data_IF_606689562225
#
_entry.id   IF_606689562225
#
_cell.length_a   1.000
_cell.length_b   1.000
_cell.length_c   1.000
_cell.angle_alpha   90.00
_cell.angle_beta   90.00
_cell.angle_gamma   90.00
#
_symmetry.space_group_name_H-M   'P 1'
#
loop_
_entity.id
_entity.type
_entity.pdbx_description
1 polymer ?
#
# COMPACT_ATOMS: atom_id res chain seq x y z
N UNK A 1 6.06 -18.29 11.20
CA UNK A 1 5.84 -18.84 9.90
C UNK A 1 4.42 -19.36 10.00
N UNK A 2 3.59 -18.82 9.34
CA UNK A 2 2.19 -19.47 9.04
C UNK A 2 1.41 -19.10 7.52
N UNK A 3 2.38 -20.19 6.50
CA UNK A 3 2.19 -20.30 5.07
C UNK A 3 0.78 -20.72 5.00
N UNK A 4 -0.02 -18.88 4.46
CA UNK A 4 -1.32 -18.90 3.93
C UNK A 4 -1.53 -19.71 3.05
N UNK A 5 -2.42 -20.62 2.71
CA UNK A 5 -2.40 -21.87 1.80
C UNK A 5 -2.51 -20.49 0.20
N UNK A 6 -1.37 -21.15 -0.38
CA UNK A 6 -1.24 -20.96 -1.69
C UNK A 6 -2.62 -20.64 -2.78
N UNK A 7 -3.24 -19.57 -2.60
CA UNK A 7 -5.06 -19.48 -3.65
C UNK A 7 -3.88 -19.79 -5.38
N UNK A 8 -4.79 -20.85 -5.65
CA UNK A 8 -4.61 -20.22 -7.48
C UNK A 8 -4.65 -19.21 -8.02
N UNK A 9 -4.10 -18.49 -8.45
CA UNK A 9 -4.49 -17.31 -8.71
C UNK A 9 -4.71 -17.64 -10.92
N UNK A 10 -6.19 -17.26 -11.02
CA UNK A 10 -6.33 -17.81 -12.61
C UNK A 10 -6.51 -16.35 -13.23
N UNK A 11 -6.10 -16.46 -14.42
CA UNK A 11 -6.09 -15.01 -15.47
C UNK A 11 -7.46 -14.79 -15.94
N UNK A 12 -8.53 -15.24 -15.62
CA UNK A 12 -9.98 -14.95 -16.07
C UNK A 12 -10.42 -14.38 -14.88
N UNK A 13 -10.13 -14.12 -13.72
CA UNK A 13 -10.60 -13.30 -12.98
C UNK A 13 -9.70 -12.15 -12.59
N UNK A 14 -8.48 -11.69 -13.67
CA UNK A 14 -8.02 -10.33 -13.56
C UNK A 14 -9.08 -9.69 -13.57
N UNK A 15 -8.98 -8.54 -12.49
CA UNK A 15 -9.70 -7.23 -12.30
C UNK A 15 -8.65 -5.83 -12.57
N UNK A 16 -8.66 -5.21 -12.85
CA UNK A 16 -8.36 -3.86 -12.67
C UNK A 16 -8.16 -3.20 -11.23
N UNK A 17 -7.21 -2.65 -11.23
CA UNK A 17 -6.84 -2.49 -9.69
C UNK A 17 -7.64 -1.28 -9.40
N UNK A 18 -8.82 -0.66 -8.48
CA UNK A 18 -9.19 0.15 -7.93
C UNK A 18 -8.26 1.90 -7.92
N UNK A 19 -6.97 1.36 -7.45
CA UNK A 19 -6.44 2.55 -7.26
C UNK A 19 -4.97 2.26 -8.18
N UNK A 20 -4.65 3.67 -8.86
CA UNK A 20 -2.94 3.52 -9.75
C UNK A 20 -2.16 4.17 -8.54
N UNK A 21 -1.18 3.62 -8.73
CA UNK A 21 0.62 4.61 -8.12
C UNK A 21 0.51 5.63 -9.09
N UNK A 22 0.56 6.61 -8.76
CA UNK A 22 1.09 8.10 -9.58
C UNK A 22 2.72 7.86 -9.48
N UNK A 23 2.83 8.19 -8.37
CA UNK A 23 4.57 8.43 -8.02
C UNK A 23 4.60 7.41 -6.64
N UNK A 24 5.76 7.23 -6.49
CA UNK A 24 6.49 6.80 -5.49
C UNK A 24 7.80 7.24 -4.97
N UNK A 25 8.06 7.78 -3.44
CA UNK A 25 9.41 8.26 -2.67
C UNK A 25 9.37 7.50 -1.73
N UNK A 26 10.37 7.01 -2.05
CA UNK A 26 11.18 5.74 -0.75
C UNK A 26 12.40 6.77 -0.08
N UNK A 27 12.57 6.36 0.91
CA UNK A 27 13.83 7.04 1.97
C UNK A 27 13.82 5.61 2.67
N UNK A 28 15.42 5.16 2.80
CA UNK A 28 16.00 4.05 3.23
C UNK A 28 16.66 4.72 3.97
N UNK A 29 16.69 4.39 5.55
CA UNK A 29 17.91 4.37 6.44
C UNK A 29 18.50 3.27 6.85
N UNK A 30 19.85 3.20 6.35
CA UNK A 30 20.24 1.88 6.80
C UNK A 30 20.71 1.51 8.21
N UNK A 31 20.86 0.30 8.66
CA UNK A 31 21.16 0.65 10.07
C UNK A 31 21.89 -1.09 9.79
N UNK A 32 23.15 -1.46 11.09
CA UNK A 32 23.41 -2.94 10.76
C UNK A 32 22.71 -3.91 10.73
N UNK A 33 21.42 -3.90 11.53
CA UNK A 33 20.52 -5.00 12.12
C UNK A 33 19.17 -4.90 11.57
N UNK A 34 19.00 -3.82 10.59
CA UNK A 34 17.61 -3.29 9.79
C UNK A 34 17.76 -2.23 9.02
N UNK A 35 16.81 -1.97 8.47
CA UNK A 35 16.51 -0.81 7.51
C UNK A 35 15.16 -0.38 7.89
N UNK A 36 14.96 0.97 8.27
CA UNK A 36 13.69 2.40 8.28
C UNK A 36 13.70 2.53 7.09
N UNK A 37 12.19 2.34 6.21
CA UNK A 37 11.68 2.26 4.72
C UNK A 37 10.39 3.36 5.13
N UNK A 38 11.08 4.47 4.72
CA UNK A 38 9.84 5.76 4.58
C UNK A 38 8.99 5.65 3.28
N UNK A 39 8.08 5.30 3.00
CA UNK A 39 7.37 5.25 1.85
C UNK A 39 6.25 6.55 1.38
N UNK A 40 6.39 7.33 0.67
CA UNK A 40 5.28 8.56 0.28
C UNK A 40 4.61 7.87 -1.08
N UNK A 41 3.80 7.34 -1.24
CA UNK A 41 3.00 6.88 -2.69
C UNK A 41 1.67 8.45 -3.01
N UNK A 42 1.76 8.06 -4.28
CA UNK A 42 0.56 9.34 -4.35
C UNK A 42 -0.55 8.36 -5.05
N UNK A 43 -1.69 8.12 -4.71
CA UNK A 43 -2.33 7.23 -5.16
C UNK A 43 -3.67 7.99 -6.11
N UNK A 44 -4.05 7.88 -7.72
CA UNK A 44 -5.08 8.05 -8.03
C UNK A 44 -6.37 6.71 -8.43
N UNK A 45 -7.42 7.40 -8.07
CA UNK A 45 -8.65 6.51 -8.51
C UNK A 45 -8.44 5.91 -9.90
N UNK A 46 -8.71 4.84 -10.43
CA UNK A 46 -8.20 3.87 -11.51
C UNK A 46 -10.30 4.07 -12.34
N UNK A 47 -9.91 4.93 -13.45
CA UNK A 47 -10.77 4.82 -14.21
C UNK A 47 -11.37 3.82 -14.98
N UNK A 48 -10.68 3.34 -14.93
CA UNK A 48 -11.28 1.51 -15.77
C UNK A 48 -11.35 0.60 -15.15
N UNK A 49 -11.50 1.06 -13.90
CA UNK A 49 -12.10 -0.36 -12.30
C UNK A 49 -12.95 0.04 -11.75
N UNK A 50 -14.15 -0.54 -11.32
CA UNK A 50 -14.72 -0.31 -10.27
C UNK A 50 -14.10 0.51 -9.12
N UNK A 51 -15.27 1.39 -8.81
CA UNK A 51 -14.90 2.10 -7.55
C UNK A 51 -15.15 1.29 -6.48
N UNK A 52 -13.54 1.62 -5.74
CA UNK A 52 -13.50 0.82 -4.19
C UNK A 52 -13.28 2.40 -3.11
N UNK A 53 -14.12 1.79 -2.04
CA UNK A 53 -14.43 2.63 -0.62
C UNK A 53 -12.73 2.14 0.55
N UNK A 54 -11.83 1.38 -0.01
CA UNK A 54 -11.21 0.72 0.82
C UNK A 54 -9.82 1.06 -0.20
N UNK A 55 -8.50 1.61 0.03
CA UNK A 55 -7.47 1.11 -0.84
C UNK A 55 -6.73 -0.01 0.76
N UNK A 56 -6.26 -0.87 -0.07
CA UNK A 56 -5.54 -2.19 0.41
C UNK A 56 -3.76 -2.23 -0.43
N UNK A 57 -3.39 -2.17 0.72
CA UNK A 57 -1.65 -2.22 0.97
C UNK A 57 -1.29 -3.20 1.03
N UNK A 58 -0.66 -4.21 0.34
CA UNK A 58 -0.03 -5.49 0.61
C UNK A 58 1.46 -5.34 1.35
N UNK A 59 1.78 -6.10 2.21
CA UNK A 59 3.20 -5.94 3.05
C UNK A 59 3.41 -7.11 3.83
N UNK A 60 4.63 -7.19 3.55
CA UNK A 60 5.54 -9.39 3.92
C UNK A 60 6.36 -8.76 5.04
N UNK A 61 6.34 -9.64 6.61
CA UNK A 61 7.57 -9.14 7.14
C UNK A 61 7.93 -7.56 7.70
N UNK A 62 6.94 -6.63 7.12
CA UNK A 62 7.31 -5.55 7.54
C UNK A 62 6.34 -4.91 9.26
N UNK A 63 7.50 -4.42 9.95
CA UNK A 63 6.98 -4.06 11.48
C UNK A 63 6.13 -2.36 10.65
N UNK A 64 4.86 -2.12 11.13
CA UNK A 64 4.05 -0.83 10.69
C UNK A 64 4.72 0.38 11.73
N UNK A 65 5.47 1.22 11.63
CA UNK A 65 6.23 2.22 12.49
C UNK A 65 4.54 3.62 12.34
N UNK A 66 4.06 4.02 11.30
CA UNK A 66 3.72 4.70 11.12
C UNK A 66 2.23 4.87 9.74
N UNK A 67 1.05 5.18 9.79
CA UNK A 67 0.68 5.42 8.57
C UNK A 67 -0.16 6.38 8.87
N UNK A 68 0.14 7.88 7.60
CA UNK A 68 -0.31 8.97 7.62
C UNK A 68 -1.54 8.61 5.95
N UNK A 69 -2.88 9.29 6.16
CA UNK A 69 -3.24 9.40 4.70
C UNK A 69 -3.67 10.75 5.19
N UNK A 70 -3.19 11.56 3.72
CA UNK A 70 -3.54 12.52 3.24
C UNK A 70 -4.43 12.63 2.27
N UNK A 71 -5.87 13.63 2.52
CA UNK A 71 -7.04 13.72 1.76
C UNK A 71 -6.49 14.79 0.63
N UNK A 72 -7.10 14.70 -0.64
CA UNK A 72 -7.27 15.66 -1.20
C UNK A 72 -7.08 17.36 -0.76
N UNK A 73 -8.10 17.17 0.49
CA UNK A 73 -8.36 18.65 1.28
C UNK A 73 -7.26 19.12 1.95
N UNK A 74 -6.33 17.82 2.39
CA UNK A 74 -5.94 18.58 3.27
C UNK A 74 -5.16 17.54 4.49
N UNK A 75 -6.50 17.18 4.42
CA UNK A 75 -7.26 16.43 5.93
C UNK A 75 -6.07 15.20 6.41
N UNK A 76 -5.25 15.19 7.25
CA UNK A 76 -4.23 14.07 7.78
C UNK A 76 -4.50 13.12 8.48
N UNK A 77 -5.16 11.48 8.34
CA UNK A 77 -4.97 10.74 9.22
C UNK A 77 -4.48 9.92 10.01
N UNK A 78 -3.97 10.13 11.01
CA UNK A 78 -2.63 9.12 11.55
C UNK A 78 -3.58 7.84 12.04
N UNK A 79 -2.74 6.59 11.94
CA UNK A 79 -2.98 5.52 12.21
C UNK A 79 -1.74 5.18 12.75
N UNK A 80 -1.48 4.65 14.15
CA UNK A 80 -1.01 4.36 15.27
C UNK A 80 -0.70 3.02 14.76
N UNK A 81 -0.05 2.10 14.88
CA UNK A 81 0.25 0.23 14.42
C UNK A 81 -0.31 -0.09 15.94
#
# INVERSE_FOLDING_TARGET
>A
MKDAPATTIYLKDYAAPAYVIDSTDLTFDLFEDHADVRSILRFVANPAAAKSDSLVLHGQELELKELVLTGKTGARVVVEA
#
